data_IF_690181807229
#
_entry.id   IF_690181807229
#
_cell.length_a   1.000
_cell.length_b   1.000
_cell.length_c   1.000
_cell.angle_alpha   90.00
_cell.angle_beta   90.00
_cell.angle_gamma   90.00
#
_symmetry.space_group_name_H-M   'P 1'
#
loop_
_entity.id
_entity.type
_entity.pdbx_description
1 polymer ?
#
# COMPACT_ATOMS: atom_id res chain seq x y z
N UNK A 1 16.42 -20.11 -48.50
CA UNK A 1 16.23 -18.37 -48.31
C UNK A 1 17.12 -17.72 -47.16
N UNK A 2 18.28 -17.68 -47.03
CA UNK A 2 18.64 -17.23 -45.66
C UNK A 2 18.69 -15.60 -45.85
N UNK A 3 17.74 -14.90 -44.99
CA UNK A 3 17.82 -13.31 -45.08
C UNK A 3 18.73 -12.70 -43.68
N UNK A 4 20.18 -12.80 -44.11
CA UNK A 4 21.22 -11.85 -43.15
C UNK A 4 20.67 -10.52 -43.15
N UNK A 5 20.06 -9.91 -41.82
CA UNK A 5 19.70 -8.07 -41.93
C UNK A 5 21.37 -7.82 -40.82
N UNK A 6 21.67 -6.70 -42.37
CA UNK A 6 22.25 -5.98 -41.98
C UNK A 6 22.22 -5.27 -40.72
N UNK A 7 23.34 -5.27 -39.58
CA UNK A 7 23.74 -4.65 -38.35
C UNK A 7 24.39 -3.17 -39.05
N UNK A 8 24.85 -3.03 -39.98
CA UNK A 8 25.64 -1.87 -39.36
C UNK A 8 25.53 -0.77 -39.82
N UNK A 9 24.40 0.06 -38.71
CA UNK A 9 23.81 1.34 -38.51
C UNK A 9 23.49 1.45 -37.13
N UNK A 10 23.74 1.12 -36.35
CA UNK A 10 23.55 1.14 -34.92
C UNK A 10 24.88 1.25 -34.27
N UNK A 11 25.74 2.63 -34.77
CA UNK A 11 27.11 2.97 -33.72
C UNK A 11 27.10 4.76 -34.32
N UNK A 12 26.32 5.10 -33.58
CA UNK A 12 26.78 6.61 -33.09
C UNK A 12 26.47 7.24 -31.82
N UNK A 13 27.37 6.43 -30.95
CA UNK A 13 27.53 7.00 -29.40
C UNK A 13 28.49 8.37 -29.88
N UNK A 14 28.21 9.30 -28.91
CA UNK A 14 29.02 10.03 -28.49
C UNK A 14 30.29 10.22 -28.44
N UNK A 15 31.73 10.15 -28.70
CA UNK A 15 32.37 10.15 -29.18
C UNK A 15 32.94 10.45 -26.97
N UNK A 16 33.24 9.81 -26.31
CA UNK A 16 33.89 10.25 -24.99
C UNK A 16 34.87 11.21 -25.10
N UNK A 17 34.82 12.16 -24.40
CA UNK A 17 35.80 13.28 -24.38
C UNK A 17 37.55 12.96 -23.98
N UNK A 18 37.42 12.18 -23.18
CA UNK A 18 38.56 11.34 -22.32
C UNK A 18 39.15 10.00 -23.53
N UNK A 19 39.47 10.30 -24.08
CA UNK A 19 40.38 9.42 -25.05
C UNK A 19 41.64 10.13 -24.84
N UNK A 20 42.52 9.38 -24.69
CA UNK A 20 43.90 9.42 -24.21
C UNK A 20 44.74 10.42 -25.37
N UNK A 21 45.57 11.38 -24.85
CA UNK A 21 46.40 12.10 -25.90
C UNK A 21 47.47 11.96 -25.21
N UNK A 22 48.14 11.35 -25.22
CA UNK A 22 50.00 10.87 -25.20
C UNK A 22 50.50 12.27 -24.30
N UNK A 23 50.81 11.40 -23.19
CA UNK A 23 51.16 12.07 -21.59
C UNK A 23 52.78 11.23 -21.78
N UNK A 24 53.41 12.09 -22.51
CA UNK A 24 54.57 11.22 -21.94
C UNK A 24 55.49 11.40 -20.82
N UNK A 25 56.29 10.59 -20.49
CA UNK A 25 56.66 10.01 -19.01
C UNK A 25 56.88 11.52 -18.23
N UNK A 26 56.33 11.32 -16.94
CA UNK A 26 55.86 12.81 -16.17
C UNK A 26 57.07 12.55 -14.78
N UNK A 27 57.79 11.70 -15.09
CA UNK A 27 59.14 11.53 -14.50
C UNK A 27 59.98 13.05 -14.05
N UNK A 28 59.61 13.95 -15.01
CA UNK A 28 61.18 15.02 -15.54
C UNK A 28 60.45 16.50 -14.94
N UNK A 29 59.69 16.64 -14.87
CA UNK A 29 59.56 17.69 -13.63
C UNK A 29 59.34 18.19 -12.37
N UNK A 30 60.41 17.99 -11.67
CA UNK A 30 60.47 18.64 -9.90
C UNK A 30 59.95 19.79 -10.11
N UNK A 31 58.74 20.11 -9.19
CA UNK A 31 58.49 21.27 -9.15
C UNK A 31 59.32 21.46 -7.86
N UNK A 32 60.21 22.32 -7.50
CA UNK A 32 61.19 22.62 -7.10
C UNK A 32 59.97 24.04 -6.30
N UNK A 33 59.63 23.71 -4.88
CA UNK A 33 58.95 24.00 -3.66
C UNK A 33 59.47 24.10 -3.01
N UNK A 34 60.54 25.42 -3.03
CA UNK A 34 61.35 25.95 -1.99
C UNK A 34 60.64 25.88 -0.39
N UNK A 35 61.29 25.23 0.29
CA UNK A 35 60.97 24.50 1.87
C UNK A 35 60.30 25.76 2.47
N UNK A 36 59.20 25.19 2.58
CA UNK A 36 58.30 25.99 3.60
C UNK A 36 58.32 25.63 4.99
N UNK A 37 59.15 26.36 5.88
CA UNK A 37 59.01 25.79 7.28
C UNK A 37 58.01 25.62 7.88
N UNK A 38 57.54 24.67 8.54
CA UNK A 38 56.25 23.80 9.06
C UNK A 38 55.54 24.75 9.57
N UNK A 39 54.16 24.92 9.75
CA UNK A 39 53.15 25.02 10.40
C UNK A 39 52.72 23.82 10.77
N UNK A 40 52.18 22.80 11.28
CA UNK A 40 52.00 21.22 11.46
C UNK A 40 50.36 21.19 11.69
N UNK A 41 49.60 22.48 11.70
CA UNK A 41 48.73 22.67 11.72
C UNK A 41 47.26 22.20 10.86
N UNK A 42 47.83 21.99 9.62
CA UNK A 42 46.98 21.65 8.86
C UNK A 42 46.66 20.63 8.96
N UNK A 43 45.05 20.29 8.95
CA UNK A 43 44.17 19.50 9.20
C UNK A 43 44.09 19.57 7.50
N UNK A 44 44.58 18.29 6.78
CA UNK A 44 44.41 17.62 5.78
C UNK A 44 43.45 16.63 5.81
N UNK A 45 42.19 17.16 5.11
CA UNK A 45 41.52 16.44 5.12
C UNK A 45 40.65 15.71 3.89
N UNK A 46 41.41 14.36 3.61
CA UNK A 46 41.44 13.38 2.87
C UNK A 46 39.57 12.64 2.15
N UNK A 47 39.37 13.32 1.00
CA UNK A 47 38.06 12.70 0.33
C UNK A 47 37.63 11.60 0.94
N UNK A 48 38.67 10.91 1.05
CA UNK A 48 37.95 9.33 1.46
C UNK A 48 37.52 9.24 3.04
N UNK A 49 38.10 10.23 3.62
CA UNK A 49 37.36 10.74 4.98
C UNK A 49 36.14 10.90 5.10
N UNK A 50 36.18 12.27 3.93
CA UNK A 50 34.44 12.66 3.75
C UNK A 50 33.52 11.60 3.66
N UNK A 51 34.01 10.67 2.47
CA UNK A 51 32.99 9.51 2.24
C UNK A 51 33.26 8.83 3.29
N UNK A 52 33.95 8.23 4.07
CA UNK A 52 33.44 7.68 5.44
C UNK A 52 32.49 8.08 6.32
N UNK A 53 32.95 9.50 6.46
CA UNK A 53 31.83 10.08 7.37
C UNK A 53 30.31 10.31 7.30
N UNK A 54 29.84 10.34 5.65
CA UNK A 54 28.91 10.34 5.16
C UNK A 54 28.87 8.74 4.95
N UNK A 55 28.40 7.81 4.72
CA UNK A 55 28.55 6.21 5.12
C UNK A 55 27.95 6.03 6.56
N UNK A 56 28.88 6.38 7.58
CA UNK A 56 28.80 6.49 9.20
C UNK A 56 27.64 6.93 9.31
N UNK A 57 27.55 7.98 8.85
CA UNK A 57 25.93 9.11 9.06
C UNK A 57 24.66 8.16 8.26
N UNK A 58 25.06 8.07 7.16
CA UNK A 58 23.86 7.18 6.06
C UNK A 58 23.76 5.85 7.73
N UNK A 59 24.52 4.80 7.66
CA UNK A 59 24.01 3.84 8.32
C UNK A 59 23.74 4.39 10.11
N UNK A 60 24.11 5.28 10.35
CA UNK A 60 23.46 5.55 11.96
C UNK A 60 22.06 6.05 11.83
N UNK A 61 21.73 6.84 10.66
CA UNK A 61 20.68 7.48 10.08
C UNK A 61 19.45 5.62 9.94
N UNK A 62 19.79 4.86 9.47
CA UNK A 62 19.27 3.67 8.92
C UNK A 62 18.96 3.30 10.21
N UNK A 63 20.12 3.04 11.46
CA UNK A 63 19.82 2.17 12.49
C UNK A 63 18.75 2.90 13.28
N UNK A 64 18.92 4.12 13.25
CA UNK A 64 17.95 5.09 14.33
C UNK A 64 16.45 4.91 13.59
N UNK A 65 16.23 4.60 12.45
CA UNK A 65 15.17 4.51 11.66
C UNK A 65 13.94 3.27 12.44
N UNK A 66 15.67 1.66 11.92
CA UNK A 66 15.17 0.70 12.28
C UNK A 66 14.27 0.60 13.94
N UNK A 67 15.54 1.13 14.83
CA UNK A 67 14.91 1.62 16.17
C UNK A 67 13.17 1.92 16.73
N UNK A 68 13.27 3.39 15.35
CA UNK A 68 11.89 3.77 15.87
C UNK A 68 10.90 2.90 15.38
N UNK A 69 11.15 2.55 13.88
CA UNK A 69 9.87 1.41 13.25
C UNK A 69 9.65 -0.06 14.34
N UNK A 70 10.58 -0.56 15.19
CA UNK A 70 10.89 -1.61 15.85
C UNK A 70 9.84 -1.24 16.94
N UNK A 71 9.84 0.12 17.78
CA UNK A 71 8.75 0.19 18.41
C UNK A 71 7.56 0.49 17.82
N UNK A 72 6.85 0.84 16.95
CA UNK A 72 5.47 0.44 16.07
C UNK A 72 5.42 -0.51 15.49
N UNK A 73 5.99 -1.49 15.18
CA UNK A 73 5.79 -2.76 14.68
C UNK A 73 5.95 -3.09 13.52
N UNK A 74 6.76 -2.05 12.76
CA UNK A 74 6.76 -1.98 11.61
C UNK A 74 7.75 -3.09 11.02
N UNK A 75 8.63 -3.39 11.78
CA UNK A 75 9.75 -3.82 11.78
C UNK A 75 10.85 -3.13 11.03
N UNK A 76 11.90 -3.70 10.56
CA UNK A 76 13.44 -2.95 9.77
C UNK A 76 12.94 -2.44 9.10
N UNK A 77 13.72 -1.30 8.21
CA UNK A 77 13.49 -0.78 6.62
C UNK A 77 13.62 -2.23 5.57
N UNK A 78 14.61 -2.31 5.86
CA UNK A 78 15.44 -3.56 5.09
C UNK A 78 14.40 -5.00 4.80
N UNK A 79 13.55 -5.67 5.83
CA UNK A 79 12.47 -6.28 6.33
C UNK A 79 11.01 -5.83 5.30
N UNK A 80 10.67 -4.22 4.65
CA UNK A 80 9.93 -4.04 3.84
C UNK A 80 10.25 -4.82 2.18
N UNK A 81 8.74 -5.42 2.04
CA UNK A 81 8.58 -5.63 0.69
C UNK A 81 8.02 -5.11 -0.05
N UNK A 82 8.60 -4.24 -1.36
CA UNK A 82 7.83 -3.00 -2.06
C UNK A 82 6.82 -3.93 -2.66
N UNK A 83 6.34 -5.09 -3.28
CA UNK A 83 5.82 -5.67 -3.61
C UNK A 83 4.05 -6.13 -2.63
N UNK A 84 4.57 -6.09 -1.14
CA UNK A 84 3.40 -5.73 -0.34
C UNK A 84 2.65 -4.78 -0.29
N UNK A 85 3.56 -3.45 -1.07
CA UNK A 85 3.34 -2.15 -0.47
C UNK A 85 2.65 -1.22 -1.61
N UNK A 86 1.72 -2.32 -2.69
CA UNK A 86 1.19 -1.60 -3.99
C UNK A 86 0.07 -1.23 -3.42
N UNK A 87 -0.46 -0.20 -4.14
CA UNK A 87 -1.88 0.40 -4.37
C UNK A 87 -2.86 -0.20 -4.30
N UNK A 88 -2.57 -1.71 -4.83
CA UNK A 88 -4.03 -2.80 -4.71
C UNK A 88 -4.19 -3.33 -3.40
N UNK A 89 -2.95 -3.90 -2.71
CA UNK A 89 -3.03 -4.84 -1.84
C UNK A 89 -3.03 -4.02 -0.59
N UNK A 90 -2.72 -2.70 -0.63
CA UNK A 90 -2.99 -1.77 0.70
C UNK A 90 -4.64 -0.92 0.32
N UNK A 91 -5.08 -0.83 -0.93
CA UNK A 91 -6.78 -0.77 -1.07
C UNK A 91 -8.01 -1.83 -0.12
N UNK A 92 -6.71 -3.12 -0.52
CA UNK A 92 -7.58 -4.85 -0.32
C UNK A 92 -7.68 -4.46 1.39
N UNK A 93 -6.59 -4.01 1.75
CA UNK A 93 -6.10 -4.13 3.47
C UNK A 93 -7.40 -2.63 3.83
N UNK A 94 -7.02 -1.78 3.58
CA UNK A 94 -8.20 -1.01 3.77
C UNK A 94 -9.92 -1.26 3.74
N UNK A 95 -9.79 -1.69 2.71
CA UNK A 95 -11.24 -2.76 2.52
C UNK A 95 -12.28 -3.77 3.21
N UNK A 96 -11.34 -4.54 3.41
CA UNK A 96 -11.11 -5.85 4.33
C UNK A 96 -11.06 -5.47 5.30
N UNK A 97 -10.42 -4.81 6.11
CA UNK A 97 -10.49 -4.03 7.65
C UNK A 97 -11.88 -3.56 7.97
N UNK A 98 -12.48 -2.64 6.93
CA UNK A 98 -13.98 -1.81 7.02
C UNK A 98 -15.00 -2.71 6.92
N UNK A 99 -15.03 -3.73 6.17
CA UNK A 99 -16.33 -4.02 5.62
C UNK A 99 -16.25 -5.70 6.34
N UNK A 100 -14.92 -6.01 6.75
CA UNK A 100 -15.18 -7.13 7.98
C UNK A 100 -15.96 -6.43 9.66
N UNK A 101 -16.59 -4.87 9.14
CA UNK A 101 -17.13 -4.86 10.72
C UNK A 101 -19.19 -4.82 10.53
N UNK A 102 -18.78 -5.09 9.37
CA UNK A 102 -20.63 -4.79 9.06
C UNK A 102 -21.67 -5.95 9.92
N UNK A 103 -20.76 -6.91 10.33
CA UNK A 103 -21.85 -7.64 11.34
C UNK A 103 -22.00 -7.12 12.46
N UNK A 104 -20.63 -6.26 12.77
CA UNK A 104 -20.51 -5.79 14.46
C UNK A 104 -21.77 -4.48 14.28
N UNK A 105 -21.94 -3.60 13.07
CA UNK A 105 -22.71 -2.93 12.99
C UNK A 105 -24.25 -2.97 12.82
N UNK A 106 -24.43 -3.79 12.20
CA UNK A 106 -25.53 -4.54 11.85
C UNK A 106 -26.51 -5.07 13.37
N UNK A 107 -25.42 -5.75 14.27
CA UNK A 107 -25.89 -6.35 15.72
C UNK A 107 -26.51 -4.59 16.65
N UNK A 108 -25.21 -3.83 16.32
CA UNK A 108 -25.77 -2.42 17.01
C UNK A 108 -27.02 -1.53 16.43
N UNK A 109 -27.03 -1.58 15.45
CA UNK A 109 -28.68 -1.00 14.66
C UNK A 109 -29.48 -2.36 14.31
N UNK A 110 -30.05 -3.11 15.03
CA UNK A 110 -31.32 -3.99 15.23
C UNK A 110 -32.49 -3.53 14.38
N UNK A 111 -32.61 -1.82 14.12
CA UNK A 111 -33.81 -1.23 13.86
C UNK A 111 -33.74 -1.42 11.90
N UNK A 112 -32.84 -1.26 11.74
CA UNK A 112 -32.12 -0.75 9.67
C UNK A 112 -32.21 -2.43 9.49
N UNK A 113 -32.86 -2.06 8.53
CA UNK A 113 -33.33 -3.40 7.63
C UNK A 113 -32.30 -3.81 6.42
N UNK A 114 -31.87 -4.13 5.55
CA UNK A 114 -31.08 -4.71 4.54
C UNK A 114 -30.65 -3.40 3.76
N UNK A 115 -31.10 -2.82 3.13
CA UNK A 115 -30.73 -1.75 2.30
C UNK A 115 -30.12 -0.47 2.94
N UNK A 116 -30.72 0.10 3.93
CA UNK A 116 -31.11 1.06 4.85
C UNK A 116 -29.70 0.57 5.61
N UNK A 117 -29.63 -0.51 6.58
CA UNK A 117 -28.68 -1.24 6.79
C UNK A 117 -27.59 -0.55 5.99
N UNK A 118 -27.17 -1.18 4.94
CA UNK A 118 -26.43 -0.96 3.98
C UNK A 118 -26.04 0.55 3.54
N UNK A 119 -26.39 1.20 3.36
CA UNK A 119 -26.58 2.88 2.74
C UNK A 119 -26.17 3.50 4.21
N UNK A 120 -26.70 2.89 5.55
CA UNK A 120 -26.13 3.57 6.39
C UNK A 120 -24.52 3.37 6.64
N UNK A 121 -24.34 2.36 7.01
CA UNK A 121 -22.77 1.83 6.87
C UNK A 121 -21.76 2.05 6.16
N UNK A 122 -22.39 2.52 4.79
CA UNK A 122 -21.00 2.47 3.34
C UNK A 122 -20.64 3.81 3.79
N UNK A 123 -22.25 4.70 4.16
CA UNK A 123 -21.85 6.42 4.89
C UNK A 123 -21.02 6.75 5.43
N UNK A 124 -21.02 6.02 6.59
CA UNK A 124 -20.27 6.02 7.37
C UNK A 124 -18.64 5.44 7.45
N UNK A 125 -18.62 4.12 6.44
CA UNK A 125 -17.42 3.89 6.03
C UNK A 125 -16.51 4.83 5.11
N UNK A 126 -17.94 5.48 4.25
CA UNK A 126 -16.80 6.20 2.92
C UNK A 126 -16.50 7.69 3.99
N UNK A 127 -17.35 7.87 5.05
CA UNK A 127 -16.58 9.76 5.68
C UNK A 127 -15.61 9.42 6.50
N UNK A 128 -15.70 7.51 7.19
CA UNK A 128 -14.18 7.48 7.88
C UNK A 128 -13.11 7.55 6.84
N UNK A 129 -13.13 6.75 6.12
CA UNK A 129 -11.72 6.75 5.09
C UNK A 129 -11.16 7.87 4.34
N UNK A 130 -12.42 8.70 3.44
CA UNK A 130 -12.30 9.77 3.49
C UNK A 130 -11.43 11.07 4.23
N UNK A 131 -12.04 11.08 5.64
CA UNK A 131 -11.18 11.70 6.92
C UNK A 131 -10.12 11.41 7.16
N UNK A 132 -9.43 9.83 7.20
CA UNK A 132 -8.05 9.30 7.40
C UNK A 132 -6.91 9.63 6.32
N UNK A 133 -7.66 9.32 4.95
CA UNK A 133 -7.15 10.27 3.54
C UNK A 133 -6.55 11.18 3.86
N UNK A 134 -7.69 12.54 3.88
CA UNK A 134 -6.91 13.65 4.00
C UNK A 134 -5.84 14.47 5.33
N UNK A 135 -6.29 13.47 6.60
CA UNK A 135 -5.78 13.30 7.83
C UNK A 135 -3.88 12.73 6.56
N UNK A 136 -3.96 11.68 6.49
CA UNK A 136 -2.71 11.41 6.17
C UNK A 136 -1.99 11.68 4.79
N UNK A 137 -2.83 11.99 4.15
CA UNK A 137 -2.32 13.16 2.65
C UNK A 137 -1.59 14.34 3.43
N UNK A 138 -2.76 15.39 4.26
CA UNK A 138 -1.72 16.51 4.91
C UNK A 138 -0.34 16.03 5.83
N UNK A 139 -0.65 14.70 6.74
CA UNK A 139 1.01 14.50 7.48
C UNK A 139 2.10 13.73 6.23
N UNK A 140 1.69 13.60 5.07
CA UNK A 140 2.55 13.19 4.28
C UNK A 140 3.15 14.22 3.71
N UNK A 141 2.66 15.07 2.87
CA UNK A 141 2.79 16.36 2.50
C UNK A 141 4.15 17.53 3.58
N UNK A 142 3.16 17.42 4.70
CA UNK A 142 3.91 18.10 5.77
C UNK A 142 5.68 17.68 6.14
N UNK A 143 5.60 16.00 5.70
CA UNK A 143 7.32 15.60 5.48
C UNK A 143 7.72 15.75 4.02
N UNK A 144 6.97 16.35 3.43
CA UNK A 144 7.73 16.23 2.02
C UNK A 144 7.92 15.20 1.10
N UNK A 145 6.59 13.84 1.95
CA UNK A 145 6.74 12.20 1.02
C UNK A 145 6.73 12.79 -0.41
N UNK A 146 6.21 13.76 -1.15
CA UNK A 146 5.18 14.30 -2.40
C UNK A 146 6.70 14.37 -3.46
N UNK A 147 7.95 14.72 -2.84
CA UNK A 147 9.26 14.99 -3.59
C UNK A 147 9.51 13.62 -3.81
N UNK A 148 8.97 12.71 -3.24
CA UNK A 148 9.62 11.47 -3.64
C UNK A 148 8.79 10.86 -4.64
N UNK A 149 9.47 10.22 -6.32
CA UNK A 149 8.24 9.93 -7.35
C UNK A 149 7.67 8.39 -6.88
N UNK A 150 6.33 8.66 -7.32
CA UNK A 150 5.58 8.22 -7.54
C UNK A 150 4.77 7.71 -6.21
N UNK A 151 4.74 8.38 -4.98
CA UNK A 151 4.49 8.50 -4.04
C UNK A 151 3.13 8.94 -4.15
N UNK A 152 2.97 10.48 -4.80
CA UNK A 152 1.31 11.23 -4.90
C UNK A 152 0.78 10.35 -5.52
N UNK A 153 0.82 9.76 -6.75
CA UNK A 153 0.40 8.62 -7.45
C UNK A 153 -0.22 7.36 -6.90
N UNK A 154 0.97 6.73 -6.15
CA UNK A 154 0.44 5.90 -5.57
C UNK A 154 -0.44 5.69 -4.52
N UNK A 155 -0.60 6.59 -3.83
CA UNK A 155 -1.64 7.76 -2.64
C UNK A 155 -3.07 7.87 -3.58
N UNK A 156 -3.01 8.15 -4.74
CA UNK A 156 -4.22 8.58 -5.29
C UNK A 156 -5.14 7.60 -5.89
N UNK A 157 -4.01 6.81 -6.50
CA UNK A 157 -4.96 5.13 -6.96
C UNK A 157 -4.91 4.51 -6.05
N UNK A 158 -4.34 4.49 -4.50
CA UNK A 158 -5.12 3.56 -3.70
C UNK A 158 -6.41 4.03 -3.55
N UNK A 159 -6.66 5.17 -3.12
CA UNK A 159 -8.28 5.56 -2.97
C UNK A 159 -8.84 5.49 -3.92
N UNK A 160 -8.11 5.44 -5.44
CA UNK A 160 -9.58 5.12 -6.75
C UNK A 160 -9.81 3.61 -6.27
N UNK A 161 -9.13 2.95 -5.59
CA UNK A 161 -9.17 1.33 -5.88
C UNK A 161 -10.06 1.19 -4.58
N UNK A 162 -9.99 1.99 -3.64
CA UNK A 162 -10.43 1.94 -2.44
C UNK A 162 -12.13 2.22 -2.41
N UNK A 163 -12.48 3.63 -3.92
CA UNK A 163 -13.85 3.72 -3.54
C UNK A 163 -14.17 2.76 -4.99
N UNK A 164 -13.66 2.27 -5.73
CA UNK A 164 -14.18 1.39 -7.01
C UNK A 164 -14.42 -0.32 -6.06
N UNK A 165 -13.30 -0.45 -4.89
CA UNK A 165 -14.30 -1.71 -4.41
C UNK A 165 -15.21 -1.59 -3.68
N UNK A 166 -15.52 -0.75 -2.90
CA UNK A 166 -16.67 -0.24 -2.08
C UNK A 166 -18.08 -0.26 -2.88
N UNK A 167 -18.40 0.30 -4.22
CA UNK A 167 -18.88 0.00 -5.22
C UNK A 167 -19.45 -1.54 -5.09
N UNK A 168 -18.26 -2.05 -5.77
CA UNK A 168 -18.39 -3.22 -6.41
C UNK A 168 -19.40 -4.29 -5.35
N UNK A 169 -18.37 -4.09 -3.73
CA UNK A 169 -19.00 -4.67 -2.77
C UNK A 169 -20.74 -4.38 -2.98
N UNK A 170 -20.99 -2.36 -2.73
CA UNK A 170 -22.60 -2.68 -2.61
C UNK A 170 -23.63 -3.11 -3.77
N UNK A 171 -22.72 -3.23 -4.67
CA UNK A 171 -23.12 -4.52 -5.70
C UNK A 171 -23.58 -6.10 -5.99
N UNK A 172 -22.48 -6.34 -5.06
CA UNK A 172 -22.60 -7.97 -4.64
C UNK A 172 -23.41 -8.57 -3.58
N UNK A 173 -23.51 -7.00 -2.50
CA UNK A 173 -24.33 -7.11 -1.47
C UNK A 173 -25.90 -7.35 -1.82
N UNK A 174 -26.20 -6.36 -2.77
CA UNK A 174 -27.71 -5.95 -2.93
C UNK A 174 -28.16 -6.98 -4.13
N UNK A 175 -27.32 -7.47 -4.68
CA UNK A 175 -27.40 -8.70 -6.09
C UNK A 175 -28.05 -10.19 -4.95
N UNK A 176 -26.97 -10.38 -4.00
CA UNK A 176 -26.95 -11.18 -2.99
C UNK A 176 -28.32 -11.69 -2.13
N UNK A 177 -28.53 -10.85 -1.67
CA UNK A 177 -30.07 -10.20 -1.15
C UNK A 177 -30.89 -10.39 -1.97
N UNK A 178 -30.97 -9.94 -3.48
CA UNK A 178 -32.05 -9.65 -4.41
C UNK A 178 -32.34 -11.53 -4.80
N UNK A 179 -30.91 -12.26 -4.57
CA UNK A 179 -31.64 -13.75 -4.92
C UNK A 179 -31.91 -14.85 -4.21
N UNK A 180 -31.68 -14.41 -2.89
CA UNK A 180 -32.32 -15.60 -1.51
C UNK A 180 -33.69 -15.92 -2.12
N UNK A 181 -33.97 -16.94 -2.08
CA UNK A 181 -35.24 -17.54 -2.16
C UNK A 181 -36.13 -17.22 -1.58
N UNK A 182 -37.43 -16.53 -2.32
CA UNK A 182 -38.43 -16.50 -1.68
C UNK A 182 -38.74 -18.15 -1.08
N UNK A 183 -39.18 -17.95 0.37
CA UNK A 183 -39.69 -19.23 1.28
C UNK A 183 -41.03 -19.16 0.38
N UNK A 184 -41.25 -19.81 -0.82
CA UNK A 184 -43.17 -20.39 -0.83
C UNK A 184 -43.58 -21.09 0.80
N UNK A 185 -43.60 -20.26 1.47
CA UNK A 185 -45.18 -19.65 2.32
C UNK A 185 -46.38 -20.13 1.33
N UNK A 186 -46.61 -21.19 0.92
CA UNK A 186 -47.91 -21.66 0.37
C UNK A 186 -49.14 -22.23 1.41
N UNK A 187 -49.65 -20.55 1.40
CA UNK A 187 -51.36 -20.82 2.41
C UNK A 187 -51.96 -21.39 2.23
N UNK A 188 -51.99 -22.81 3.09
CA UNK A 188 -52.92 -23.44 3.33
C UNK A 188 -53.44 -23.53 4.33
N UNK A 189 -54.49 -21.80 4.19
CA UNK A 189 -55.52 -21.80 4.85
C UNK A 189 -57.33 -22.14 4.69
N UNK A 190 -57.31 -22.98 5.13
CA UNK A 190 -58.96 -23.54 5.82
C UNK A 190 -60.03 -24.23 4.68
N UNK A 191 -60.88 -25.39 4.96
CA UNK A 191 -61.94 -25.63 5.57
C UNK A 191 -62.37 -27.23 5.41
N UNK A 192 -62.67 -27.62 7.07
CA UNK A 192 -64.08 -28.35 7.05
C UNK A 192 -64.71 -29.55 6.58
N UNK A 193 -64.28 -30.72 6.86
CA UNK A 193 -65.96 -31.11 6.81
C UNK A 193 -65.61 -32.35 7.81
N UNK A 194 -66.36 -32.85 8.65
CA UNK A 194 -67.25 -33.55 9.96
C UNK A 194 -67.11 -34.67 9.13
N UNK A 195 -66.78 -35.78 10.45
CA UNK A 195 -67.25 -37.28 10.83
C UNK A 195 -67.07 -37.60 12.00
N UNK A 196 -67.63 -37.59 13.30
CA UNK A 196 -68.02 -38.44 13.92
C UNK A 196 -67.29 -40.15 13.85
N UNK A 197 -66.14 -40.95 14.85
CA UNK A 197 -66.66 -41.75 15.45
C UNK A 197 -65.43 -42.65 15.80
N UNK A 198 -65.90 -43.44 16.81
CA UNK A 198 -65.03 -43.85 17.70
C UNK A 198 -63.76 -43.31 18.98
N UNK A 199 -64.21 -43.28 20.01
CA UNK A 199 -64.74 -44.31 21.15
C UNK A 199 -63.64 -44.24 21.88
N UNK A 200 -62.99 -44.00 22.70
CA UNK A 200 -62.95 -44.30 24.84
C UNK A 200 -61.04 -44.82 24.77
N UNK A 201 -60.83 -43.79 26.10
CA UNK A 201 -60.08 -45.01 26.84
C UNK A 201 -58.92 -45.31 27.04
N UNK A 202 -57.97 -44.44 27.59
CA UNK A 202 -57.08 -44.74 28.61
C UNK A 202 -56.60 -43.76 29.44
N UNK A 203 -57.09 -43.45 31.02
CA UNK A 203 -56.65 -43.08 32.23
C UNK A 203 -55.32 -44.03 32.66
N UNK A 204 -54.64 -43.18 33.78
CA UNK A 204 -53.43 -44.07 34.65
C UNK A 204 -51.99 -44.25 33.74
N UNK A 205 -51.52 -43.30 33.96
CA UNK A 205 -49.80 -43.84 35.35
C UNK A 205 -49.31 -42.52 35.13
#
# INVERSE_FOLDING_TARGET
MSSTQDVSSLSTFPKNPYSATAIGDPTEKLLDLGERPGNSDAVNIDLSDVYKGLTVLGQKVVSKLDEILAESGAGPVSSLDPEEHTPEKTADRIVNGVLGLIEAYARQNPELEDEDMLESFMGEVRKGIKQGYEEAVGILEAIGAFEIDGVREGIEETMRLVEEKLVDFEKQFLASRKEAPEEDIEQGSAETDASAKDVRLAVAA
#
